data_IF_893662161267
#
_entry.id   IF_893662161267
#
_cell.length_a   1.000
_cell.length_b   1.000
_cell.length_c   1.000
_cell.angle_alpha   90.00
_cell.angle_beta   90.00
_cell.angle_gamma   90.00
#
_symmetry.space_group_name_H-M   'P 1'
#
loop_
_entity.id
_entity.type
_entity.pdbx_description
1 polymer ?
#
# COMPACT_ATOMS: atom_id res chain seq x y z
N UNK A 1 -28.15 -7.26 24.32
CA UNK A 1 -26.76 -8.27 24.41
C UNK A 1 -26.08 -7.56 23.51
N UNK A 2 -24.86 -6.90 23.74
CA UNK A 2 -23.91 -6.43 22.45
C UNK A 2 -23.04 -7.07 22.54
N UNK A 3 -23.13 -7.69 20.65
CA UNK A 3 -22.30 -8.29 19.91
C UNK A 3 -21.30 -7.65 19.32
N UNK A 4 -20.47 -8.30 19.41
CA UNK A 4 -18.56 -7.86 18.87
C UNK A 4 -18.08 -8.25 18.27
N UNK A 5 -18.01 -8.18 16.65
CA UNK A 5 -16.94 -8.86 15.23
C UNK A 5 -16.20 -8.36 15.17
N UNK A 6 -15.47 -9.78 15.47
CA UNK A 6 -13.93 -9.01 15.26
C UNK A 6 -13.18 -10.17 14.76
N UNK A 7 -12.59 -9.91 13.18
CA UNK A 7 -12.08 -10.43 12.30
C UNK A 7 -10.71 -10.30 12.53
N UNK A 8 -10.23 -11.40 12.87
CA UNK A 8 -8.51 -11.55 13.06
C UNK A 8 -8.00 -12.17 11.48
N UNK A 9 -7.19 -11.85 10.86
CA UNK A 9 -6.30 -12.22 9.60
C UNK A 9 -4.92 -13.10 10.49
N UNK A 10 -5.94 -14.18 10.15
CA UNK A 10 -4.98 -15.82 10.60
C UNK A 10 -3.50 -15.59 9.37
N UNK A 11 -2.40 -15.53 10.04
CA UNK A 11 -1.19 -15.60 9.07
C UNK A 11 -1.33 -17.19 8.47
N UNK A 12 -1.54 -16.72 6.98
CA UNK A 12 -1.64 -18.01 5.97
C UNK A 12 -0.26 -18.73 6.04
N UNK A 13 0.05 -19.62 5.42
CA UNK A 13 1.19 -20.26 4.88
C UNK A 13 2.05 -19.53 4.33
N UNK A 14 3.21 -19.43 4.29
CA UNK A 14 4.25 -18.44 3.47
C UNK A 14 3.87 -18.86 1.83
N UNK A 15 3.37 -20.00 1.80
CA UNK A 15 3.25 -20.06 0.07
C UNK A 15 1.78 -19.10 -0.40
N UNK A 16 0.86 -18.67 0.57
CA UNK A 16 0.21 -18.17 0.28
C UNK A 16 0.16 -16.50 0.45
N UNK A 17 1.27 -16.19 1.66
CA UNK A 17 1.90 -15.03 1.66
C UNK A 17 2.28 -14.43 0.73
N UNK A 18 3.55 -15.14 -0.17
CA UNK A 18 3.75 -15.01 -1.53
C UNK A 18 3.28 -14.55 -2.26
N UNK A 19 2.11 -15.45 -2.97
CA UNK A 19 1.03 -15.28 -3.62
C UNK A 19 0.25 -13.87 -3.92
N UNK A 20 -0.04 -13.48 -2.45
CA UNK A 20 -0.55 -12.39 -2.14
C UNK A 20 0.21 -11.05 -2.25
N UNK A 21 1.17 -11.25 -2.24
CA UNK A 21 2.16 -9.92 -2.43
C UNK A 21 2.72 -9.84 -3.70
N UNK A 22 2.52 -11.18 -4.37
CA UNK A 22 2.89 -11.05 -5.81
C UNK A 22 1.88 -11.05 -6.46
N UNK A 23 1.02 -9.91 -6.22
CA UNK A 23 0.12 -9.11 -6.93
C UNK A 23 0.84 -8.10 -8.76
N UNK A 24 0.78 -9.08 -9.37
CA UNK A 24 0.91 -8.51 -10.78
C UNK A 24 0.30 -7.67 -11.09
N UNK A 25 -0.84 -6.97 -10.61
CA UNK A 25 -1.63 -6.39 -11.27
C UNK A 25 -1.75 -5.01 -10.92
N UNK A 26 -0.98 -4.15 -10.18
CA UNK A 26 -0.74 -2.88 -9.67
C UNK A 26 -2.12 -2.22 -9.00
N UNK A 27 -2.63 -2.91 -8.09
CA UNK A 27 -4.03 -2.32 -7.58
C UNK A 27 -3.63 -1.47 -6.36
N UNK A 28 -2.36 -2.17 -5.67
CA UNK A 28 -2.26 -1.46 -4.34
C UNK A 28 -1.23 0.32 -4.88
N UNK A 29 -0.80 0.26 -6.12
CA UNK A 29 0.12 1.80 -6.52
C UNK A 29 -1.09 2.75 -6.54
N UNK A 30 -2.72 2.32 -6.97
CA UNK A 30 -3.43 3.00 -7.29
C UNK A 30 -4.08 3.58 -5.68
N UNK A 31 -3.80 2.62 -4.86
CA UNK A 31 -4.31 3.19 -3.75
C UNK A 31 -3.58 4.08 -3.53
N UNK A 32 -2.17 3.98 -3.03
CA UNK A 32 -1.49 5.07 -2.30
C UNK A 32 -1.03 6.44 -3.57
N UNK A 33 -1.16 6.52 -4.92
CA UNK A 33 -1.53 7.20 -5.64
C UNK A 33 -3.01 8.22 -5.30
N UNK A 34 -3.72 7.55 -4.97
CA UNK A 34 -5.09 8.03 -4.52
C UNK A 34 -4.62 9.19 -3.73
N UNK A 35 -3.77 9.21 -2.41
CA UNK A 35 -4.23 9.41 -1.12
C UNK A 35 -3.09 11.05 -1.74
N UNK A 36 -2.28 10.59 -2.82
CA UNK A 36 -1.66 12.03 -3.32
C UNK A 36 -2.30 13.08 -4.21
N UNK A 37 -3.17 12.48 -4.88
CA UNK A 37 -4.17 13.20 -5.64
C UNK A 37 -5.52 13.60 -4.45
N UNK A 38 -6.26 13.26 -3.40
CA UNK A 38 -7.12 13.82 -2.55
C UNK A 38 -6.19 14.54 -2.13
N UNK A 39 -4.90 15.03 -1.43
CA UNK A 39 -4.18 15.75 -1.08
C UNK A 39 -3.96 16.80 -1.84
N UNK A 40 -3.27 16.86 -3.36
CA UNK A 40 -3.68 17.91 -3.98
C UNK A 40 -4.82 18.94 -4.40
N UNK A 41 -6.39 17.90 -3.96
CA UNK A 41 -8.00 18.03 -4.41
C UNK A 41 -7.95 19.14 -3.10
N UNK A 42 -7.60 18.44 -2.34
CA UNK A 42 -8.08 18.72 -1.05
C UNK A 42 -7.84 20.01 0.23
N UNK A 43 -6.15 20.02 -0.14
CA UNK A 43 -5.23 21.22 0.70
C UNK A 43 -4.48 21.67 -0.77
N UNK A 44 -4.67 22.08 -1.85
CA UNK A 44 -4.25 22.73 -3.13
C UNK A 44 -3.04 22.61 -2.95
N UNK A 45 -2.21 20.55 -3.01
CA UNK A 45 -0.78 20.57 -3.14
C UNK A 45 -0.66 20.56 -4.67
N UNK A 46 0.34 20.54 -5.19
CA UNK A 46 1.15 20.18 -6.55
C UNK A 46 1.56 18.91 -6.87
N UNK A 47 1.31 17.37 -6.54
CA UNK A 47 2.03 16.36 -6.68
C UNK A 47 1.96 16.17 -7.96
N UNK A 48 2.87 15.81 -8.57
CA UNK A 48 2.98 15.14 -10.11
C UNK A 48 3.15 13.45 -10.16
N UNK A 49 1.65 12.95 -10.38
CA UNK A 49 1.16 11.43 -9.86
C UNK A 49 2.72 10.32 -10.91
N UNK A 50 3.24 10.69 -11.42
CA UNK A 50 3.91 10.23 -13.17
C UNK A 50 5.13 10.16 -11.98
N UNK A 51 5.73 11.03 -11.23
CA UNK A 51 6.91 11.59 -10.83
C UNK A 51 7.28 10.60 -9.55
N UNK A 52 5.78 9.55 -9.12
CA UNK A 52 5.85 8.62 -8.05
C UNK A 52 5.78 7.36 -8.33
N UNK A 53 6.72 6.11 -8.25
CA UNK A 53 6.45 5.12 -8.28
C UNK A 53 6.39 4.64 -6.89
N UNK A 54 5.61 3.34 -6.71
CA UNK A 54 5.06 2.62 -5.54
C UNK A 54 6.39 1.71 -5.42
N UNK A 55 6.60 1.12 -4.28
CA UNK A 55 7.60 0.50 -3.96
C UNK A 55 6.66 0.07 -2.56
N UNK A 56 6.82 -1.70 -2.81
CA UNK A 56 6.50 -2.65 -1.61
C UNK A 56 7.82 -3.32 -1.24
N UNK A 57 7.73 -3.63 0.08
CA UNK A 57 8.79 -4.32 0.47
C UNK A 57 7.90 -5.21 1.92
N UNK A 58 8.01 -6.32 2.25
CA UNK A 58 7.39 -7.13 2.83
C UNK A 58 8.44 -8.07 3.37
N UNK A 59 8.81 -7.77 4.98
CA UNK A 59 9.57 -8.23 5.81
C UNK A 59 9.27 -9.85 6.33
N UNK A 60 9.56 -10.88 5.93
CA UNK A 60 9.01 -12.19 6.20
C UNK A 60 8.93 -12.92 7.83
N UNK A 61 9.98 -11.98 8.35
CA UNK A 61 10.59 -12.31 9.88
C UNK A 61 9.31 -11.46 11.16
N UNK A 62 9.45 -9.96 10.73
CA UNK A 62 7.83 -9.36 11.46
C UNK A 62 6.49 -9.67 10.60
N UNK A 63 6.77 -10.25 9.63
CA UNK A 63 5.31 -10.83 9.00
C UNK A 63 4.52 -8.57 8.41
N UNK A 64 5.41 -8.32 8.29
CA UNK A 64 5.32 -6.70 8.41
C UNK A 64 5.39 -6.52 6.19
N UNK A 65 4.02 -5.60 5.81
CA UNK A 65 4.22 -5.35 4.49
C UNK A 65 4.35 -3.57 4.90
N UNK A 66 5.18 -2.98 4.29
CA UNK A 66 5.46 -1.51 4.14
C UNK A 66 4.93 -1.35 2.64
N UNK A 67 4.37 -0.26 2.14
CA UNK A 67 4.04 0.44 1.21
C UNK A 67 4.83 2.12 1.27
N UNK A 68 5.56 1.96 0.01
CA UNK A 68 6.26 3.44 0.07
C UNK A 68 5.68 4.06 -1.63
N UNK A 69 6.18 5.12 -1.43
CA UNK A 69 6.04 6.09 -2.72
C UNK A 69 7.40 6.56 -2.83
N UNK A 70 8.00 6.43 -4.15
CA UNK A 70 9.27 7.09 -3.91
C UNK A 70 9.07 7.92 -5.54
N UNK A 71 9.62 9.31 -4.86
CA UNK A 71 10.02 10.54 -5.58
C UNK A 71 11.39 9.80 -6.91
N UNK A 72 10.69 10.66 -8.25
CA UNK A 72 12.10 10.07 -9.25
C UNK A 72 12.24 11.35 -9.77
N UNK A 73 11.87 12.57 -8.90
CA UNK A 73 13.01 13.61 -9.50
C UNK A 73 13.22 14.02 -7.84
N UNK A 74 14.69 14.86 -7.63
CA UNK A 74 15.15 16.02 -6.88
C UNK A 74 14.55 17.23 -7.04
N UNK A 75 13.39 17.42 -5.63
CA UNK A 75 12.89 18.81 -5.72
C UNK A 75 13.97 20.02 -5.37
#
# INVERSE_FOLDING_TARGET
MDQLFIGFDMKKGPDTILKAYNDPYGFTAAFNLNLLRRINKELGANFDLQNFKHHEVYDPQSGTAKSFLISRKYQ
#
